data_IF_232911023588
#
_entry.id   IF_232911023588
#
_cell.length_a   1.000
_cell.length_b   1.000
_cell.length_c   1.000
_cell.angle_alpha   90.00
_cell.angle_beta   90.00
_cell.angle_gamma   90.00
#
_symmetry.space_group_name_H-M   'P 1'
#
loop_
_entity.id
_entity.type
_entity.pdbx_description
1 polymer ?
#
# COMPACT_ATOMS: atom_id res chain seq x y z
N UNK A 1 -4.97 7.10 29.68
CA UNK A 1 -4.25 8.36 29.26
C UNK A 1 -4.30 8.74 28.11
N UNK A 2 -5.09 9.95 27.89
CA UNK A 2 -5.05 10.49 26.06
C UNK A 2 -3.75 10.81 25.76
N UNK A 3 -4.10 10.63 24.14
CA UNK A 3 -2.79 10.74 23.59
C UNK A 3 -2.34 12.43 23.47
N UNK A 4 -1.29 12.92 24.25
CA UNK A 4 -1.49 14.16 24.25
C UNK A 4 -1.07 14.90 22.75
N UNK A 5 -0.61 14.05 22.09
CA UNK A 5 -0.40 14.88 20.61
C UNK A 5 -1.41 14.78 19.69
N UNK A 6 -2.52 14.06 19.50
CA UNK A 6 -3.51 13.82 18.82
C UNK A 6 -3.27 13.69 17.32
N UNK A 7 -1.91 12.75 16.89
CA UNK A 7 -1.44 11.88 16.22
C UNK A 7 -0.66 10.63 16.55
N UNK A 8 -0.39 10.28 15.12
CA UNK A 8 0.12 8.64 14.90
C UNK A 8 1.06 8.84 13.69
N UNK A 9 2.05 8.22 13.73
CA UNK A 9 2.89 7.58 12.36
C UNK A 9 2.65 6.08 12.19
N UNK A 10 2.39 5.50 11.33
CA UNK A 10 2.46 4.15 11.14
C UNK A 10 3.22 3.87 9.47
N UNK A 11 4.19 2.91 9.95
CA UNK A 11 4.96 2.50 8.56
C UNK A 11 4.63 1.39 7.72
N UNK A 12 4.27 1.15 7.05
CA UNK A 12 4.41 -0.30 6.45
C UNK A 12 5.39 -0.64 5.38
N UNK A 13 5.66 -2.16 4.91
CA UNK A 13 6.56 -2.45 3.91
C UNK A 13 6.14 -3.76 3.41
N UNK A 14 6.38 -3.69 2.55
CA UNK A 14 5.60 -5.09 1.44
C UNK A 14 6.76 -5.45 0.27
N UNK A 15 6.57 -6.73 -0.01
CA UNK A 15 7.80 -7.56 -1.16
C UNK A 15 6.27 -8.46 -1.52
N UNK A 16 7.00 -8.40 -2.95
CA UNK A 16 5.89 -9.81 -4.10
C UNK A 16 7.07 -9.74 -4.93
N UNK A 17 7.32 -11.62 -5.46
CA UNK A 17 8.01 -11.89 -6.13
C UNK A 17 7.42 -11.55 -7.77
N UNK A 18 8.25 -11.57 -8.71
CA UNK A 18 7.11 -11.25 -10.19
C UNK A 18 7.24 -12.93 -10.65
N UNK A 19 6.40 -12.89 -11.22
CA UNK A 19 5.69 -14.24 -11.75
C UNK A 19 4.93 -14.29 -13.13
N UNK A 20 4.42 -15.34 -13.86
CA UNK A 20 3.66 -14.93 -15.10
C UNK A 20 2.78 -14.00 -14.99
N UNK A 21 2.46 -13.20 -15.98
CA UNK A 21 1.51 -12.57 -15.92
C UNK A 21 2.04 -11.36 -16.97
N UNK A 22 0.97 -10.37 -17.37
CA UNK A 22 0.96 -9.37 -18.50
C UNK A 22 0.86 -7.75 -17.32
N UNK A 23 0.90 -7.83 -16.20
CA UNK A 23 0.67 -6.64 -15.21
C UNK A 23 0.88 -7.04 -14.21
N UNK A 24 0.69 -6.07 -13.58
CA UNK A 24 1.23 -5.63 -12.10
C UNK A 24 0.05 -4.60 -11.38
N UNK A 25 -0.91 -4.83 -10.40
CA UNK A 25 -1.06 -3.42 -9.35
C UNK A 25 -0.60 -3.06 -8.75
N UNK A 26 -0.67 -1.97 -9.02
CA UNK A 26 -0.04 -0.78 -7.41
C UNK A 26 -0.89 0.31 -7.89
N UNK A 27 -1.05 0.60 -6.25
CA UNK A 27 -1.83 1.74 -5.95
C UNK A 27 -3.27 2.16 -6.25
N UNK A 28 -3.55 0.47 -6.65
CA UNK A 28 -5.39 0.12 -7.19
C UNK A 28 -5.57 0.52 -8.78
N UNK A 29 -4.03 0.68 -9.82
CA UNK A 29 -3.99 0.73 -11.09
C UNK A 29 -2.90 -0.71 -11.78
N UNK A 30 -3.74 -0.86 -12.36
CA UNK A 30 -3.29 -1.38 -13.70
C UNK A 30 -2.24 -1.36 -14.31
N UNK A 31 -0.84 -1.85 -14.33
CA UNK A 31 -0.02 -1.09 -15.14
C UNK A 31 1.11 -2.69 -15.66
N UNK A 32 0.51 -2.30 -17.10
CA UNK A 32 1.34 -2.90 -17.94
C UNK A 32 2.63 -3.05 -17.74
N UNK A 33 2.69 -4.55 -18.00
CA UNK A 33 4.47 -5.17 -17.35
C UNK A 33 4.24 -6.65 -17.89
N UNK A 34 5.55 -6.44 -18.62
CA UNK A 34 5.98 -8.14 -18.78
C UNK A 34 5.88 -9.02 -18.08
N UNK A 35 5.74 -9.28 -16.98
CA UNK A 35 5.54 -9.80 -15.75
C UNK A 35 4.12 -9.85 -15.01
N UNK A 36 3.43 -10.81 -13.82
CA UNK A 36 2.76 -10.12 -12.69
C UNK A 36 3.92 -10.28 -11.74
N UNK A 37 3.20 -10.78 -10.31
CA UNK A 37 3.22 -10.91 -9.38
C UNK A 37 2.84 -12.01 -8.91
N UNK A 38 3.24 -12.54 -7.89
CA UNK A 38 3.13 -14.14 -6.95
C UNK A 38 2.09 -13.16 -5.56
N UNK A 39 0.77 -13.59 -5.91
CA UNK A 39 0.72 -13.22 -4.65
C UNK A 39 -1.11 -13.68 -4.13
N UNK A 40 -1.75 -14.30 -3.24
CA UNK A 40 -2.75 -14.91 -2.76
C UNK A 40 -4.01 -13.50 -3.23
N UNK A 41 -3.82 -12.32 -3.17
CA UNK A 41 -4.45 -11.48 -3.42
C UNK A 41 -4.35 -10.96 -5.16
N UNK A 42 -4.56 -9.52 -5.19
CA UNK A 42 -4.22 -8.63 -6.81
C UNK A 42 -2.69 -8.27 -6.74
N UNK A 43 -2.31 -8.55 -5.38
CA UNK A 43 -0.66 -8.27 -5.14
C UNK A 43 -0.61 -7.14 -4.92
N UNK A 44 -1.07 -5.94 -5.16
CA UNK A 44 -0.90 -4.42 -5.01
C UNK A 44 0.15 -4.36 -3.65
N UNK A 45 1.32 -4.35 -3.63
CA UNK A 45 2.75 -3.90 -2.70
C UNK A 45 2.18 -2.98 -2.26
N UNK A 46 1.89 -1.34 -3.16
CA UNK A 46 1.73 -0.39 -2.44
C UNK A 46 0.27 -0.18 -1.61
N UNK A 47 -0.36 -0.95 -1.97
CA UNK A 47 -1.66 -0.64 -0.54
C UNK A 47 -1.41 -1.73 0.50
N UNK A 48 -0.86 -2.83 0.24
CA UNK A 48 -0.70 -3.64 1.42
C UNK A 48 0.36 -3.00 2.20
N UNK A 49 1.50 -2.09 2.05
CA UNK A 49 2.48 -1.57 2.51
C UNK A 49 1.34 -0.45 3.31
N UNK A 50 0.36 0.49 2.52
CA UNK A 50 -0.70 1.36 3.26
C UNK A 50 -1.45 0.63 4.29
N UNK A 51 -1.66 -0.51 3.94
CA UNK A 51 -2.72 -1.41 4.94
C UNK A 51 -1.96 -1.42 6.00
N UNK A 52 -0.90 -1.90 6.10
CA UNK A 52 0.23 -2.38 7.51
C UNK A 52 0.67 -0.88 7.86
N UNK A 53 0.77 0.23 7.34
CA UNK A 53 1.30 1.58 7.86
C UNK A 53 0.21 2.02 8.70
N UNK A 54 -0.99 1.82 8.27
CA UNK A 54 -2.49 2.23 8.90
C UNK A 54 -2.54 1.50 10.08
N UNK A 55 -2.63 0.16 9.99
CA UNK A 55 -2.86 -0.73 11.20
C UNK A 55 -1.65 -0.70 12.36
N UNK A 56 -0.76 -0.48 12.00
CA UNK A 56 0.58 0.11 12.67
C UNK A 56 0.51 1.14 13.40
N UNK A 57 0.36 2.16 12.81
CA UNK A 57 0.33 3.63 13.60
C UNK A 57 -0.71 3.58 14.60
N UNK A 58 -1.95 2.14 15.02
CA UNK A 58 -2.61 2.69 16.13
C UNK A 58 -2.48 0.87 16.82
N UNK A 59 -1.31 0.01 16.48
CA UNK A 59 -0.43 -1.04 17.02
C UNK A 59 -2.00 -2.03 17.33
N UNK A 60 -2.36 -2.13 15.72
CA UNK A 60 -3.67 -3.24 15.71
C UNK A 60 -3.08 -4.47 14.96
N UNK A 61 -1.63 -4.71 14.93
CA UNK A 61 -0.52 -5.49 13.49
C UNK A 61 -0.52 -5.14 12.49
N UNK A 62 -0.95 -6.61 11.61
CA UNK A 62 -0.79 -6.05 10.25
C UNK A 62 -2.00 -6.73 9.40
N UNK A 63 -1.47 -6.97 7.79
CA UNK A 63 -2.45 -6.97 6.88
C UNK A 63 -2.87 -8.57 7.16
N UNK A 64 -1.82 -9.20 7.49
CA UNK A 64 -1.96 -10.73 7.40
C UNK A 64 -3.04 -11.22 8.76
N UNK A 65 -2.60 -10.50 9.58
CA UNK A 65 -3.59 -10.88 11.15
C UNK A 65 -4.96 -10.51 10.42
N UNK A 66 -5.53 -9.19 9.56
CA UNK A 66 -6.49 -8.95 9.45
C UNK A 66 -7.10 -9.77 8.45
N UNK A 67 -6.44 -9.90 7.35
CA UNK A 67 -7.13 -10.46 6.38
C UNK A 67 -5.61 -11.80 5.58
N UNK A 68 -6.05 -12.87 6.14
CA UNK A 68 -5.22 -13.87 7.20
C UNK A 68 -4.92 -14.91 5.20
N UNK A 69 -4.43 -15.06 4.98
CA UNK A 69 -4.56 -16.40 3.23
C UNK A 69 -5.13 -17.42 3.65
N UNK A 70 -5.03 -17.80 4.52
CA UNK A 70 -6.04 -19.15 4.66
C UNK A 70 -7.40 -18.82 4.51
N UNK A 71 -8.11 -17.38 4.56
CA UNK A 71 -9.51 -16.90 4.10
C UNK A 71 -9.64 -16.84 2.83
N UNK A 72 -10.26 -17.74 2.18
CA UNK A 72 -10.84 -18.16 0.95
C UNK A 72 -11.64 -16.73 0.41
N UNK A 73 -12.35 -15.83 1.21
CA UNK A 73 -12.41 -14.75 0.97
C UNK A 73 -11.60 -13.31 0.35
N UNK A 74 -10.84 -13.56 0.63
CA UNK A 74 -9.61 -12.75 -0.14
C UNK A 74 -8.82 -13.17 -0.99
N UNK A 75 -9.14 -14.13 -1.68
CA UNK A 75 -8.52 -15.06 -2.92
C UNK A 75 -8.78 -13.71 -4.30
N UNK A 76 -7.79 -13.57 -4.61
CA UNK A 76 -7.58 -12.79 -5.86
C UNK A 76 -8.49 -11.15 -5.64
N UNK A 77 -8.70 -10.88 -4.22
CA UNK A 77 -9.38 -9.70 -3.79
C UNK A 77 -9.03 -8.39 -4.48
N UNK A 78 -9.23 -7.40 -4.44
CA UNK A 78 -9.26 -6.36 -4.81
C UNK A 78 -8.42 -5.34 -3.55
N UNK A 79 -7.22 -4.61 -3.71
CA UNK A 79 -6.34 -4.76 -2.53
C UNK A 79 -7.32 -3.23 -2.01
N UNK A 80 -7.75 -2.47 -2.76
CA UNK A 80 -8.79 -1.29 -2.29
C UNK A 80 -9.75 -1.58 -1.92
N UNK A 81 -10.54 -2.77 -1.72
CA UNK A 81 -11.29 -3.18 -0.23
C UNK A 81 -10.31 -3.12 1.48
N UNK A 82 -8.93 -3.94 0.71
CA UNK A 82 -8.55 -3.88 2.54
C UNK A 82 -8.47 -2.90 3.03
N UNK A 83 -7.54 -1.41 1.50
CA UNK A 83 -7.43 -0.19 2.94
C UNK A 83 -8.88 0.79 2.79
N UNK A 84 -9.56 0.45 2.38
CA UNK A 84 -10.82 0.73 3.07
C UNK A 84 -11.84 -0.36 4.45
N UNK A 85 -11.43 -1.03 4.26
CA UNK A 85 -11.36 -1.99 5.66
C UNK A 85 -10.90 -1.11 6.59
N UNK A 86 -9.20 -1.05 6.24
CA UNK A 86 -8.44 -0.45 7.32
C UNK A 86 -8.74 0.64 7.70
N UNK A 87 -9.56 1.91 6.79
CA UNK A 87 -9.83 3.30 6.88
C UNK A 87 -11.08 2.80 8.02
N UNK A 88 -12.53 2.08 7.82
CA UNK A 88 -13.08 2.20 9.13
C UNK A 88 -12.55 1.10 10.40
N UNK A 89 -11.25 0.51 9.79
CA UNK A 89 -11.26 0.22 12.17
C UNK A 89 -10.14 1.42 12.47
N UNK A 90 -10.06 2.46 11.51
CA UNK A 90 -9.00 3.21 12.28
C UNK A 90 -10.15 4.46 12.77
N UNK A 91 -11.32 4.51 11.63
CA UNK A 91 -12.03 5.27 12.27
C UNK A 91 -13.25 5.33 12.97
N UNK A 92 -13.71 3.95 13.49
CA UNK A 92 -14.18 3.14 14.66
C UNK A 92 -13.37 3.59 16.02
N UNK A 93 -12.27 4.22 15.83
CA UNK A 93 -11.12 4.32 16.67
C UNK A 93 -11.19 5.61 17.18
N UNK A 94 -11.52 6.27 16.39
CA UNK A 94 -11.64 7.67 16.60
C UNK A 94 -10.52 8.71 15.66
N UNK A 95 -9.72 8.07 15.00
CA UNK A 95 -8.73 8.37 14.23
C UNK A 95 -8.79 8.82 12.33
N UNK A 96 -8.51 9.54 11.78
CA UNK A 96 -8.42 9.56 10.55
C UNK A 96 -6.99 9.59 9.96
N UNK A 97 -6.76 9.56 8.42
CA UNK A 97 -5.51 9.46 7.84
C UNK A 97 -5.30 10.92 7.59
N UNK A 98 -4.40 11.85 8.02
CA UNK A 98 -3.89 12.81 7.47
C UNK A 98 -3.51 13.16 6.29
N UNK A 99 -1.78 12.21 6.09
CA UNK A 99 -1.25 12.09 4.36
C UNK A 99 -0.82 10.66 4.80
N UNK A 100 -0.61 10.33 3.39
CA UNK A 100 0.04 9.32 2.95
C UNK A 100 1.28 9.29 1.83
N UNK A 101 2.84 8.65 2.62
CA UNK A 101 3.90 8.95 1.40
C UNK A 101 3.95 7.47 1.30
N UNK A 102 4.22 6.97 -0.04
CA UNK A 102 4.82 5.55 -0.29
C UNK A 102 5.77 6.14 -1.20
N UNK A 103 6.45 5.62 -1.15
CA UNK A 103 7.95 4.66 -2.27
C UNK A 103 7.67 3.35 -2.58
N UNK A 104 7.65 4.04 -3.93
CA UNK A 104 7.54 2.14 -5.00
C UNK A 104 9.56 2.01 -5.39
N UNK A 105 9.91 0.39 -5.23
CA UNK A 105 10.99 0.48 -5.41
C UNK A 105 10.94 -0.88 -6.03
N UNK A 106 11.32 -0.57 -7.24
CA UNK A 106 11.44 -1.69 -8.69
C UNK A 106 12.27 -0.94 -9.94
N UNK A 107 12.68 -1.82 -10.77
CA UNK A 107 14.01 -0.93 -11.77
C UNK A 107 12.66 -1.00 -12.71
N UNK A 108 11.46 -1.82 -13.16
CA UNK A 108 10.67 -1.91 -14.00
C UNK A 108 9.54 -2.06 -13.10
N UNK A 109 8.51 -2.05 -13.65
CA UNK A 109 7.56 -1.01 -14.44
C UNK A 109 8.26 0.16 -14.50
N UNK A 110 8.10 1.41 -15.15
CA UNK A 110 7.87 2.60 -14.70
C UNK A 110 6.76 3.16 -13.74
N UNK A 111 6.79 3.52 -13.10
CA UNK A 111 5.92 3.80 -12.19
C UNK A 111 5.46 5.21 -12.37
N UNK A 112 6.43 6.62 -12.48
CA UNK A 112 6.19 7.66 -12.37
C UNK A 112 4.78 7.96 -13.71
N UNK A 113 4.58 7.58 -14.98
CA UNK A 113 3.43 7.93 -15.57
C UNK A 113 2.11 6.79 -15.15
N UNK A 114 2.04 6.46 -14.29
CA UNK A 114 0.80 6.18 -13.71
C UNK A 114 0.37 6.90 -11.96
N UNK A 115 1.45 7.58 -11.72
CA UNK A 115 1.56 7.76 -10.02
C UNK A 115 0.60 8.75 -9.56
N UNK A 116 0.35 9.10 -10.69
CA UNK A 116 -1.05 10.44 -11.12
C UNK A 116 -2.53 9.70 -10.41
N UNK A 117 -2.55 8.42 -11.28
CA UNK A 117 -3.95 7.50 -11.14
C UNK A 117 -3.93 6.65 -9.89
N UNK A 118 -3.10 6.53 -9.25
CA UNK A 118 -2.85 5.89 -8.02
C UNK A 118 -2.95 6.97 -6.60
N UNK A 119 -2.42 8.13 -7.02
CA UNK A 119 -2.88 9.18 -5.91
C UNK A 119 -4.15 9.18 -5.84
N UNK A 120 -4.46 9.45 -7.21
CA UNK A 120 -6.46 9.73 -7.29
C UNK A 120 -7.03 8.25 -6.25
N UNK A 121 -6.48 7.03 -7.12
CA UNK A 121 -7.32 5.75 -6.31
C UNK A 121 -7.19 5.78 -4.47
N UNK A 122 -5.98 6.24 -4.22
CA UNK A 122 -5.59 6.22 -2.77
C UNK A 122 -6.53 7.55 -1.66
N UNK A 123 -6.50 8.56 -2.68
CA UNK A 123 -7.44 9.67 -1.58
C UNK A 123 -8.76 8.92 -1.96
N UNK A 124 -9.42 8.75 -3.44
CA UNK A 124 -10.77 8.43 -3.17
C UNK A 124 -10.93 7.39 -2.17
N UNK A 125 -10.22 6.30 -2.28
CA UNK A 125 -10.92 5.74 -0.89
C UNK A 125 -10.42 5.96 0.65
N UNK A 126 -9.46 6.61 1.05
CA UNK A 126 -9.32 7.67 2.07
C UNK A 126 -9.82 8.70 2.47
N UNK A 127 -10.79 9.15 1.65
CA UNK A 127 -11.69 10.73 1.15
C UNK A 127 -10.66 11.43 1.84
N UNK A 128 -9.41 11.95 1.07
CA UNK A 128 -8.13 12.72 0.88
C UNK A 128 -8.39 13.46 -0.38
N UNK A 129 -7.70 15.15 0.29
CA UNK A 129 -7.23 15.51 -1.04
C UNK A 129 -5.98 15.21 -1.37
N UNK A 130 -6.56 15.73 -2.99
CA UNK A 130 -4.98 14.83 -3.71
C UNK A 130 -3.54 15.12 -3.41
N UNK A 131 -3.03 16.08 -2.62
CA UNK A 131 -1.89 16.84 -2.22
C UNK A 131 -1.53 16.28 -0.85
N UNK A 132 -2.40 15.65 -0.22
CA UNK A 132 -2.74 14.47 1.16
C UNK A 132 -1.79 13.47 0.60
N UNK A 133 -1.68 13.04 -0.48
CA UNK A 133 -1.39 11.80 -0.78
C UNK A 133 -0.73 11.72 -1.84
N UNK A 134 1.36 11.25 -1.37
CA UNK A 134 2.54 11.47 -2.54
C UNK A 134 2.75 9.80 -2.80
N UNK A 135 2.62 9.78 -4.13
CA UNK A 135 3.67 8.31 -4.49
C UNK A 135 4.46 8.91 -6.05
N UNK A 136 5.92 7.98 -4.97
CA UNK A 136 6.95 8.30 -6.07
C UNK A 136 7.80 6.85 -6.00
N UNK A 137 8.73 6.81 -6.94
CA UNK A 137 9.69 5.45 -7.22
C UNK A 137 11.41 5.67 -7.48
N UNK A 138 11.79 4.73 -6.59
CA UNK A 138 13.20 4.56 -7.16
C UNK A 138 13.66 3.25 -7.57
N UNK A 139 15.03 3.41 -8.20
CA UNK A 139 15.49 1.39 -8.51
C UNK A 139 16.39 1.79 -7.25
N UNK A 140 17.38 0.81 -7.52
CA UNK A 140 17.96 0.17 -6.21
C UNK A 140 19.28 0.23 -7.25
N UNK A 141 19.32 0.87 -7.98
CA UNK A 141 20.81 1.41 -9.20
C UNK A 141 21.44 -0.36 -9.54
N UNK A 142 20.19 -1.21 -9.78
CA UNK A 142 21.17 -2.94 -9.82
C UNK A 142 21.46 -3.72 -9.09
N UNK A 143 21.21 -2.75 -7.43
CA UNK A 143 21.40 -3.80 -6.20
C UNK A 143 20.22 -4.58 -5.59
N UNK A 144 20.44 -5.59 -4.90
CA UNK A 144 19.73 -6.40 -4.70
C UNK A 144 18.91 -6.79 -5.06
N UNK A 145 17.62 -7.72 -4.56
CA UNK A 145 16.67 -8.67 -5.45
C UNK A 145 15.32 -7.83 -6.22
N UNK A 146 14.73 -6.25 -6.09
CA UNK A 146 14.77 -5.49 -6.74
C UNK A 146 15.08 -4.89 -7.63
N UNK A 147 16.52 -4.79 -7.72
CA UNK A 147 17.86 -4.14 -8.85
C UNK A 147 17.89 -5.30 -9.69
N UNK A 148 17.71 -6.82 -9.14
CA UNK A 148 18.06 -8.12 -10.17
C UNK A 148 16.39 -8.51 -10.94
N UNK A 149 15.57 -7.65 -10.96
CA UNK A 149 14.21 -7.67 -11.41
C UNK A 149 13.88 -9.15 -10.76
N UNK A 150 14.21 -9.82 -9.43
CA UNK A 150 13.52 -10.45 -8.86
C UNK A 150 11.63 -10.22 -8.40
N UNK A 151 11.51 -9.32 -7.85
CA UNK A 151 10.40 -8.94 -7.15
C UNK A 151 10.24 -7.08 -6.95
N UNK A 152 9.16 -6.72 -6.27
CA UNK A 152 8.78 -5.43 -6.43
C UNK A 152 8.47 -5.02 -4.47
N UNK A 153 9.08 -3.57 -4.60
CA UNK A 153 8.57 -3.79 -2.85
C UNK A 153 7.96 -2.05 -2.71
N UNK A 154 7.31 -1.78 -1.93
CA UNK A 154 6.75 -0.53 -1.46
C UNK A 154 6.74 -0.51 0.28
N UNK A 155 7.39 0.74 0.24
CA UNK A 155 7.32 1.39 1.41
C UNK A 155 6.03 2.71 1.67
N UNK A 156 5.40 2.05 3.04
CA UNK A 156 4.48 3.65 2.96
C UNK A 156 5.05 3.59 4.42
N UNK A 157 4.11 5.21 4.67
CA UNK A 157 4.07 6.25 5.92
C UNK A 157 2.99 6.73 5.73
N UNK A 158 1.70 6.72 6.90
CA UNK A 158 1.13 7.71 7.01
C UNK A 158 1.27 8.29 8.36
N UNK A 159 0.50 9.45 8.68
CA UNK A 159 0.34 10.16 9.56
C UNK A 159 -1.77 9.83 9.40
N UNK A 160 -1.59 9.65 11.33
CA UNK A 160 -3.10 9.72 11.36
C UNK A 160 -3.14 10.88 12.51
N UNK A 161 -4.51 11.27 12.40
CA UNK A 161 -4.49 12.62 13.28
C UNK A 161 -6.22 12.03 14.05
N UNK A 162 -6.41 12.78 15.18
CA UNK A 162 -7.85 12.73 15.91
C UNK A 162 -8.54 13.32 15.07
N UNK A 163 -9.53 12.06 15.02
CA UNK A 163 -10.78 12.49 14.03
C UNK A 163 -11.90 13.74 15.05
#
# INVERSE_FOLDING_TARGET
>A
MSDPLNIRIGQGFDVHAFGDGDHVMLGGVRVPHERGVLAHSDGDVVLHALCDAMLGALALGDIGRHFPPSDDRWKGADSRAFVRHCDTLIGERGWRVGNVDVTVICERPKVGPHAEAMRARVAEDLRLAIDAVSIKATTTEKLGFTGRGEGIAAQAVVLLVRA
#
